data_IF_038239841855
#
_entry.id   IF_038239841855
#
_cell.length_a   1.000
_cell.length_b   1.000
_cell.length_c   1.000
_cell.angle_alpha   90.00
_cell.angle_beta   90.00
_cell.angle_gamma   90.00
#
_symmetry.space_group_name_H-M   'P 1'
#
loop_
_entity.id
_entity.type
_entity.pdbx_description
1 polymer ?
#
# COMPACT_ATOMS: atom_id res chain seq x y z
N UNK A 1 -5.18 -8.87 -20.54
CA UNK A 1 -6.34 -7.90 -20.09
C UNK A 1 -6.39 -6.78 -20.32
N UNK A 2 -7.90 -6.08 -20.65
CA UNK A 2 -7.08 -5.03 -21.22
C UNK A 2 -7.90 -3.61 -20.04
N UNK A 3 -7.35 -2.49 -20.63
CA UNK A 3 -6.90 -1.16 -19.87
C UNK A 3 -7.88 -0.74 -19.16
N UNK A 4 -9.40 -1.78 -19.20
CA UNK A 4 -10.52 -1.09 -18.79
C UNK A 4 -10.62 -2.35 -17.11
N UNK A 5 -9.78 -3.53 -16.73
CA UNK A 5 -9.88 -4.31 -15.94
C UNK A 5 -9.39 -3.80 -14.30
N UNK A 6 -8.47 -2.64 -14.77
CA UNK A 6 -7.76 -1.82 -13.38
C UNK A 6 -8.83 -0.43 -12.81
N UNK A 7 -9.84 -0.21 -13.63
CA UNK A 7 -10.78 0.93 -13.32
C UNK A 7 -11.65 0.75 -12.31
N UNK A 8 -12.37 -0.22 -11.90
CA UNK A 8 -12.89 -0.45 -10.27
C UNK A 8 -12.20 -0.31 -9.53
N UNK A 9 -10.69 -0.85 -9.44
CA UNK A 9 -9.96 -0.36 -8.59
C UNK A 9 -9.21 0.84 -8.08
N UNK A 10 -9.65 1.36 -9.45
CA UNK A 10 -8.90 2.98 -9.36
C UNK A 10 -10.39 4.01 -8.94
N UNK A 11 -11.57 3.44 -9.02
CA UNK A 11 -12.43 4.47 -9.14
C UNK A 11 -12.51 4.14 -7.41
N UNK A 12 -12.50 3.22 -7.13
CA UNK A 12 -12.66 3.08 -5.57
C UNK A 12 -11.72 4.01 -5.00
N UNK A 13 -10.17 3.77 -5.10
CA UNK A 13 -9.29 4.24 -4.55
C UNK A 13 -9.57 5.84 -4.76
N UNK A 14 -10.16 6.14 -5.80
CA UNK A 14 -10.11 7.65 -5.64
C UNK A 14 -11.15 8.38 -5.05
N UNK A 15 -11.85 7.61 -4.45
CA UNK A 15 -13.16 7.96 -3.07
C UNK A 15 -12.24 8.72 -1.72
N UNK A 16 -11.20 7.84 -2.02
CA UNK A 16 -10.66 7.68 -0.87
C UNK A 16 -8.90 8.73 -0.79
N UNK A 17 -9.01 9.13 -2.00
CA UNK A 17 -7.53 10.45 -1.84
C UNK A 17 -7.47 11.66 -1.27
N UNK A 18 -6.24 11.84 -0.57
CA UNK A 18 -6.70 12.78 0.00
C UNK A 18 -6.26 14.04 -0.54
N UNK A 19 -6.03 15.22 -0.34
CA UNK A 19 -5.58 16.27 -1.14
C UNK A 19 -4.12 16.65 -1.30
N UNK A 20 -3.36 16.29 0.33
CA UNK A 20 -2.00 16.16 0.32
C UNK A 20 -1.44 14.80 0.69
N UNK A 21 -1.08 14.17 0.01
CA UNK A 21 -0.14 12.94 0.71
C UNK A 21 0.67 13.01 1.11
N UNK A 22 0.67 12.58 2.89
CA UNK A 22 1.89 12.38 3.89
C UNK A 22 2.52 11.52 3.59
N UNK A 23 1.86 10.33 3.12
CA UNK A 23 2.63 9.33 3.38
C UNK A 23 1.89 8.59 2.27
N UNK A 24 2.66 7.72 1.06
CA UNK A 24 2.39 6.93 0.08
C UNK A 24 2.85 5.58 0.29
N UNK A 25 1.78 4.53 0.48
CA UNK A 25 2.11 3.44 0.47
C UNK A 25 2.00 2.78 -0.91
N UNK A 26 3.15 2.04 -1.41
CA UNK A 26 3.19 1.56 -3.02
C UNK A 26 3.18 -0.24 -2.69
N UNK A 27 2.13 -0.97 -2.73
CA UNK A 27 1.96 -2.27 -3.44
C UNK A 27 1.79 -2.88 -4.25
N UNK A 28 2.30 -4.60 -4.53
CA UNK A 28 2.55 -4.82 -5.87
C UNK A 28 1.63 -4.99 -6.53
N UNK A 29 0.55 -5.23 -6.61
CA UNK A 29 -0.72 -5.93 -7.58
C UNK A 29 -2.27 -5.64 -7.45
N UNK A 30 -2.88 -5.56 -8.13
CA UNK A 30 -4.80 -5.71 -7.70
C UNK A 30 -4.72 -7.11 -7.31
N UNK A 31 -5.18 -7.71 -6.76
CA UNK A 31 -5.48 -9.52 -6.43
C UNK A 31 -5.98 -9.79 -7.46
N UNK A 32 -6.05 -11.17 -7.27
CA UNK A 32 -5.98 -12.13 -8.42
C UNK A 32 -7.65 -12.16 -8.82
N UNK A 33 -8.19 -11.81 -7.48
CA UNK A 33 -9.56 -12.05 -7.45
C UNK A 33 -10.33 -11.13 -7.08
N UNK A 34 -11.03 -10.67 -7.68
CA UNK A 34 -11.56 -9.48 -7.92
C UNK A 34 -12.33 -9.24 -7.21
N UNK A 35 -12.99 -10.30 -5.68
CA UNK A 35 -13.58 -9.64 -4.89
C UNK A 35 -13.12 -8.69 -3.80
N UNK A 36 -11.69 -8.57 -3.81
CA UNK A 36 -11.15 -7.29 -2.76
C UNK A 36 -10.33 -6.75 -3.27
N UNK A 37 -10.29 -5.80 -2.40
CA UNK A 37 -9.18 -4.79 -2.71
C UNK A 37 -9.07 -3.76 -1.71
N UNK A 38 -7.99 -2.93 -0.93
CA UNK A 38 -7.40 -2.01 0.00
C UNK A 38 -9.07 -1.25 0.14
N UNK A 39 -9.27 -0.60 -1.01
CA UNK A 39 -10.66 0.11 -1.05
C UNK A 39 -12.08 -0.51 -1.43
N UNK A 40 -12.32 -1.59 -1.54
CA UNK A 40 -13.61 -2.35 -1.66
C UNK A 40 -14.29 -2.33 0.40
N UNK A 41 -15.34 -2.08 0.11
CA UNK A 41 -15.86 -2.13 1.48
C UNK A 41 -16.66 -3.24 1.51
N UNK A 42 -16.84 -3.99 1.01
CA UNK A 42 -17.41 -5.26 0.67
C UNK A 42 -17.17 -6.71 0.75
N UNK A 43 -15.38 -6.68 0.95
CA UNK A 43 -14.57 -7.11 1.56
C UNK A 43 -15.35 -8.26 3.08
N UNK A 44 -15.63 -9.04 2.66
CA UNK A 44 -15.59 -10.07 3.92
C UNK A 44 -14.52 -11.14 4.09
N UNK A 45 -13.49 -11.38 3.58
CA UNK A 45 -12.53 -12.51 3.71
C UNK A 45 -11.49 -11.95 3.19
N UNK A 46 -9.58 -12.09 3.92
CA UNK A 46 -8.70 -12.04 2.99
C UNK A 46 -8.31 -10.51 2.99
N UNK A 47 -8.50 -9.67 3.88
CA UNK A 47 -8.01 -8.00 3.91
C UNK A 47 -7.16 -7.63 4.36
N UNK A 48 -6.11 -8.88 4.26
CA UNK A 48 -4.76 -8.55 5.19
C UNK A 48 -4.56 -7.55 5.04
N UNK A 49 -3.75 -7.13 3.91
CA UNK A 49 -2.94 -5.93 3.77
C UNK A 49 -3.96 -4.67 4.53
N UNK A 50 -5.15 -4.31 4.61
CA UNK A 50 -6.04 -3.21 4.87
C UNK A 50 -6.22 -3.39 6.36
N UNK A 51 -5.97 -4.57 6.84
CA UNK A 51 -6.52 -4.87 8.87
C UNK A 51 -4.86 -4.42 8.90
N UNK A 52 -3.86 -5.15 8.55
CA UNK A 52 -2.71 -4.67 9.43
C UNK A 52 -1.81 -3.27 9.09
N UNK A 53 -2.26 -2.25 7.65
CA UNK A 53 -2.21 -1.25 7.85
C UNK A 53 -2.92 -0.39 9.20
N UNK A 54 -4.12 -0.97 9.13
CA UNK A 54 -5.09 0.27 9.72
C UNK A 54 -4.68 -0.28 11.58
N UNK A 55 -4.12 -1.31 11.94
CA UNK A 55 -3.75 -1.95 12.87
C UNK A 55 -2.69 -0.78 13.39
N UNK A 56 -2.03 -1.10 12.78
CA UNK A 56 -0.28 -0.37 12.76
C UNK A 56 -0.71 1.34 12.65
N UNK A 57 -1.32 1.67 12.04
CA UNK A 57 -1.89 3.06 12.24
C UNK A 57 -2.78 3.35 13.39
N UNK A 58 -3.74 2.81 13.60
CA UNK A 58 -4.94 3.14 14.51
C UNK A 58 -5.22 2.21 15.77
N UNK A 59 -4.36 1.29 15.75
CA UNK A 59 -4.94 -0.03 16.91
C UNK A 59 -4.40 0.96 18.30
N UNK A 60 -3.67 1.77 18.70
CA UNK A 60 -3.94 3.08 19.97
C UNK A 60 -4.88 3.93 20.18
N UNK A 61 -5.84 3.96 18.69
CA UNK A 61 -7.24 4.70 19.00
C UNK A 61 -8.41 3.72 18.17
N UNK A 62 -8.05 2.81 18.82
CA UNK A 62 -9.46 1.56 18.67
C UNK A 62 -9.87 0.92 17.97
N UNK A 63 -8.83 0.88 16.45
CA UNK A 63 -9.09 -0.76 15.79
C UNK A 63 -8.73 -1.68 16.72
N UNK A 64 -9.16 -2.68 16.72
CA UNK A 64 -9.51 -3.91 17.52
C UNK A 64 -8.97 -5.24 16.80
N UNK A 65 -8.93 -6.14 17.08
CA UNK A 65 -8.58 -7.54 16.49
C UNK A 65 -10.02 -8.19 16.34
N UNK A 66 -10.94 -7.38 16.28
CA UNK A 66 -12.01 -8.38 15.70
C UNK A 66 -12.58 -7.63 14.07
N UNK A 67 -12.02 -8.59 13.53
CA UNK A 67 -11.83 -8.80 11.81
C UNK A 67 -12.98 -8.04 11.61
N UNK A 68 -13.92 -9.00 12.03
CA UNK A 68 -15.22 -8.43 11.09
C UNK A 68 -15.86 -7.68 11.59
N UNK A 69 -15.97 -7.06 12.93
CA UNK A 69 -16.71 -5.31 13.49
C UNK A 69 -15.65 -4.57 12.32
N UNK A 70 -14.09 -4.51 12.67
CA UNK A 70 -13.50 -3.50 12.13
C UNK A 70 -13.87 -3.32 10.16
N UNK A 71 -14.11 -4.41 9.25
CA UNK A 71 -14.79 -4.69 8.17
C UNK A 71 -15.81 -3.66 7.93
N UNK A 72 -17.09 -3.89 9.12
CA UNK A 72 -18.23 -3.10 8.85
C UNK A 72 -17.81 -1.99 9.08
N UNK A 73 -17.24 -1.55 9.70
CA UNK A 73 -16.75 -0.04 9.84
C UNK A 73 -15.65 0.67 8.88
N UNK A 74 -15.21 -0.52 7.43
CA UNK A 74 -14.08 0.40 7.06
C UNK A 74 -14.14 1.41 5.96
N UNK A 75 -15.39 2.08 5.92
CA UNK A 75 -15.52 3.36 5.46
C UNK A 75 -15.22 4.50 6.32
N UNK A 76 -15.83 4.24 7.60
CA UNK A 76 -14.98 5.01 8.27
C UNK A 76 -13.49 5.23 8.69
N UNK A 77 -12.68 3.87 8.65
CA UNK A 77 -11.37 3.70 8.51
C UNK A 77 -10.53 4.08 7.50
N UNK A 78 -11.40 4.20 6.24
CA UNK A 78 -10.57 4.50 5.03
C UNK A 78 -10.79 6.02 4.83
N UNK A 79 -12.02 6.62 5.64
CA UNK A 79 -12.63 8.02 5.66
C UNK A 79 -11.25 9.02 6.12
N UNK A 80 -11.00 8.21 7.62
CA UNK A 80 -9.84 8.77 8.68
C UNK A 80 -8.29 8.32 7.76
N UNK A 81 -8.02 7.16 7.01
CA UNK A 81 -6.84 7.27 6.50
C UNK A 81 -6.76 7.93 5.78
N UNK A 82 -7.72 8.83 4.73
CA UNK A 82 -7.81 9.86 3.55
C UNK A 82 -7.16 11.24 4.56
N UNK A 83 -8.44 11.34 5.53
CA UNK A 83 -7.86 12.82 6.37
C UNK A 83 -6.93 12.92 6.85
N UNK A 84 -6.10 11.86 7.65
CA UNK A 84 -4.51 11.82 8.09
C UNK A 84 -3.74 11.99 7.21
N UNK A 85 -3.98 11.80 5.41
CA UNK A 85 -2.90 12.54 4.48
C UNK A 85 -2.29 10.58 3.95
N UNK A 86 -3.03 9.45 4.16
CA UNK A 86 -2.32 8.43 3.82
C UNK A 86 -2.95 7.70 2.21
N UNK A 87 -2.20 7.25 1.41
CA UNK A 87 -2.89 6.34 0.22
C UNK A 87 -1.72 5.66 -0.05
N UNK A 88 -2.58 4.01 -0.82
CA UNK A 88 -2.19 3.40 -1.36
C UNK A 88 -2.27 3.58 -2.87
N UNK A 89 -1.34 2.96 -3.21
CA UNK A 89 -1.28 2.55 -4.66
C UNK A 89 -0.87 1.18 -5.24
N UNK A 90 -1.09 0.80 -6.70
CA UNK A 90 -0.41 -0.40 -6.66
C UNK A 90 0.82 -0.57 -8.02
N UNK A 91 1.93 -0.67 -8.08
CA UNK A 91 3.16 -0.97 -8.71
C UNK A 91 2.59 -0.89 -10.14
N UNK A 92 1.93 -2.09 -10.29
CA UNK A 92 1.31 -2.76 -11.74
C UNK A 92 0.13 -2.85 -11.57
N UNK A 93 -0.93 -2.48 -12.95
CA UNK A 93 -2.51 -2.59 -12.94
C UNK A 93 -2.76 -4.20 -13.22
N UNK A 94 -2.40 -4.89 -13.81
CA UNK A 94 -2.53 -6.36 -13.28
C UNK A 94 -2.18 -7.43 -12.14
N UNK A 95 -2.42 -7.89 -12.04
CA UNK A 95 -2.26 -9.01 -10.92
C UNK A 95 -1.22 -9.73 -11.63
N UNK A 96 0.15 -9.93 -10.70
CA UNK A 96 0.83 -10.57 -10.66
C UNK A 96 1.38 -11.88 -9.90
N UNK A 97 0.30 -11.91 -9.10
CA UNK A 97 0.46 -12.47 -7.70
C UNK A 97 0.95 -13.98 -7.74
N UNK A 98 0.61 -14.42 -9.16
CA UNK A 98 0.91 -15.50 -9.24
C UNK A 98 2.34 -16.25 -9.76
N UNK A 99 2.92 -15.40 -10.39
CA UNK A 99 4.64 -15.11 -10.31
C UNK A 99 5.39 -15.37 -9.96
N UNK A 100 7.06 -15.76 -10.22
CA UNK A 100 7.49 -15.86 -9.49
C UNK A 100 8.28 -14.67 -9.38
N UNK A 101 9.37 -14.54 -8.04
CA UNK A 101 9.79 -13.52 -7.54
C UNK A 101 10.59 -12.53 -8.73
N UNK A 102 11.48 -12.97 -9.11
CA UNK A 102 12.00 -12.41 -10.30
C UNK A 102 11.24 -12.01 -11.79
N UNK A 103 10.31 -12.84 -11.91
CA UNK A 103 9.56 -12.72 -13.22
C UNK A 103 8.21 -10.94 -12.10
N UNK A 104 8.17 -11.47 -11.43
CA UNK A 104 7.49 -10.06 -10.72
C UNK A 104 8.30 -8.52 -10.36
N UNK A 105 9.17 -8.97 -10.12
CA UNK A 105 10.49 -7.69 -10.35
C UNK A 105 10.56 -7.19 -11.38
N UNK A 106 11.39 -7.90 -12.53
CA UNK A 106 10.88 -7.90 -13.51
C UNK A 106 9.91 -6.75 -14.61
N UNK A 107 8.61 -7.49 -14.27
CA UNK A 107 7.41 -6.79 -14.68
C UNK A 107 7.42 -5.20 -14.37
N UNK A 108 7.11 -5.31 -12.74
CA UNK A 108 7.42 -4.10 -11.96
C UNK A 108 8.56 -3.12 -12.17
N UNK A 109 9.82 -3.13 -12.77
CA UNK A 109 10.65 -2.82 -13.64
C UNK A 109 10.52 -2.15 -14.40
N UNK A 110 9.77 -2.70 -15.02
CA UNK A 110 8.96 -1.97 -16.60
C UNK A 110 7.85 -0.99 -16.42
N UNK A 111 7.69 -1.31 -15.01
CA UNK A 111 6.47 -0.14 -15.00
C UNK A 111 7.17 1.00 -14.62
N UNK A 112 8.23 0.81 -14.11
CA UNK A 112 9.19 1.87 -13.03
C UNK A 112 9.17 3.30 -13.65
N UNK A 113 9.02 3.85 -15.32
CA UNK A 113 8.95 4.91 -15.53
C UNK A 113 7.44 5.85 -15.62
N UNK A 114 6.54 5.07 -15.61
CA UNK A 114 4.97 5.43 -15.62
C UNK A 114 4.48 5.55 -13.72
N UNK A 115 5.34 4.77 -13.16
CA UNK A 115 4.87 5.12 -11.35
C UNK A 115 5.81 6.46 -11.14
N UNK A 116 7.37 6.40 -11.64
CA UNK A 116 7.88 7.41 -11.42
C UNK A 116 7.33 8.71 -11.59
N UNK A 117 6.69 8.58 -12.94
CA UNK A 117 5.67 9.75 -13.18
C UNK A 117 4.87 10.47 -12.41
N UNK A 118 4.03 9.32 -12.25
CA UNK A 118 2.35 8.78 -11.13
C UNK A 118 3.34 9.67 -9.72
N UNK A 119 3.95 8.86 -9.10
CA UNK A 119 4.74 9.23 -7.98
C UNK A 119 4.78 10.82 -8.07
N UNK A 120 5.63 11.37 -9.40
CA UNK A 120 6.14 12.65 -9.01
C UNK A 120 4.81 14.04 -9.31
N UNK A 121 3.61 13.31 -9.95
CA UNK A 121 2.30 13.93 -10.26
C UNK A 121 1.20 14.11 -8.30
N UNK A 122 1.88 12.79 -7.94
CA UNK A 122 0.81 12.55 -6.79
C UNK A 122 1.35 13.53 -5.14
N UNK A 123 3.17 13.70 -5.55
CA UNK A 123 4.23 14.64 -4.46
C UNK A 123 3.76 14.37 -3.14
N UNK A 124 3.92 12.88 -3.29
CA UNK A 124 3.76 12.30 -1.62
C UNK A 124 5.18 13.10 -0.69
N UNK A 125 4.79 13.26 0.47
CA UNK A 125 5.81 13.62 1.51
C UNK A 125 6.80 12.31 2.16
N UNK A 126 6.25 11.46 1.83
CA UNK A 126 7.14 10.14 2.15
C UNK A 126 6.31 9.02 1.56
N UNK A 127 7.55 8.14 1.26
CA UNK A 127 7.20 7.24 0.31
C UNK A 127 7.62 5.32 1.12
N UNK A 128 6.47 4.50 0.93
CA UNK A 128 6.98 3.07 1.63
C UNK A 128 6.81 2.09 0.69
N UNK A 129 7.58 1.35 0.10
CA UNK A 129 7.49 0.14 -0.32
C UNK A 129 7.25 -1.25 -0.10
N UNK A 130 6.23 -1.11 0.05
CA UNK A 130 5.64 -2.45 0.84
C UNK A 130 5.53 -3.90 -0.18
N UNK A 131 6.25 -5.13 0.13
CA UNK A 131 6.33 -6.33 -0.30
C UNK A 131 8.29 -6.47 -1.12
N UNK A 132 8.84 -7.21 -0.60
CA UNK A 132 10.08 -7.64 -1.59
C UNK A 132 10.27 -6.93 -2.68
N UNK A 133 9.31 -7.35 -3.78
CA UNK A 133 9.04 -7.72 -5.11
C UNK A 133 8.62 -6.47 -5.63
N UNK A 134 8.70 -5.02 -5.06
CA UNK A 134 8.06 -3.69 -5.13
C UNK A 134 9.09 -3.28 -4.83
N UNK A 135 9.66 -3.46 -3.57
CA UNK A 135 11.33 -2.73 -2.92
C UNK A 135 12.51 -3.26 -4.03
N UNK A 136 12.51 -4.31 -4.29
CA UNK A 136 13.95 -4.63 -5.53
C UNK A 136 13.24 -4.35 -6.73
N UNK A 137 12.10 -3.90 -7.51
CA UNK A 137 11.40 -3.55 -8.57
C UNK A 137 11.67 -1.65 -8.81
N UNK A 138 11.18 -1.36 -7.80
CA UNK A 138 11.07 0.55 -7.52
C UNK A 138 11.71 1.62 -7.11
N UNK A 139 12.64 0.73 -5.67
CA UNK A 139 13.48 1.39 -4.61
C UNK A 139 14.34 2.27 -5.73
N UNK A 140 15.56 1.57 -6.46
CA UNK A 140 15.94 2.46 -7.10
C UNK A 140 15.71 3.58 -8.14
N UNK A 141 15.18 3.56 -9.11
CA UNK A 141 13.74 3.90 -10.05
C UNK A 141 13.39 5.38 -9.19
N UNK A 142 12.67 4.62 -8.06
CA UNK A 142 11.99 6.15 -7.33
C UNK A 142 13.58 6.83 -6.49
N UNK A 143 14.19 6.69 -5.66
CA UNK A 143 15.39 7.36 -5.34
C UNK A 143 16.11 7.96 -6.30
N UNK A 144 16.58 7.50 -8.32
CA UNK A 144 16.96 7.97 -8.89
C UNK A 144 16.34 9.40 -9.30
N UNK A 145 15.24 9.28 -8.90
CA UNK A 145 14.09 10.13 -9.33
C UNK A 145 14.25 11.20 -8.16
N UNK A 146 14.52 11.37 -7.29
CA UNK A 146 14.75 11.88 -5.94
C UNK A 146 13.30 11.96 -5.47
N UNK A 147 12.55 10.76 -5.18
CA UNK A 147 11.50 10.87 -4.43
C UNK A 147 11.49 10.50 -3.34
N UNK A 148 10.92 10.99 -1.96
CA UNK A 148 11.15 10.53 -0.50
C UNK A 148 10.92 8.93 -0.41
N UNK A 149 11.58 7.91 -0.55
CA UNK A 149 11.25 6.62 -0.40
C UNK A 149 12.03 6.67 1.36
N UNK A 150 11.29 6.11 2.51
CA UNK A 150 11.67 6.06 3.44
C UNK A 150 12.14 4.74 3.97
N UNK A 151 12.34 3.43 3.47
CA UNK A 151 12.82 2.57 3.94
C UNK A 151 13.98 1.97 3.16
N UNK A 152 14.93 1.44 3.59
CA UNK A 152 16.31 0.78 3.44
C UNK A 152 16.10 -0.28 2.72
N UNK A 153 15.39 -0.97 3.46
CA UNK A 153 14.79 -2.96 3.59
C UNK A 153 13.32 -2.80 2.85
N UNK A 154 12.67 -3.92 2.36
CA UNK A 154 11.67 -4.41 1.94
C UNK A 154 11.03 -4.46 3.42
N UNK A 155 10.03 -3.87 3.27
CA UNK A 155 8.94 -4.01 4.20
C UNK A 155 7.72 -5.07 3.62
N UNK A 156 7.83 -6.13 4.85
CA UNK A 156 6.87 -7.20 4.15
C UNK A 156 5.61 -7.18 3.80
N UNK A 157 5.10 -7.56 2.95
CA UNK A 157 3.57 -7.80 2.96
C UNK A 157 3.12 -8.62 4.22
N UNK A 158 2.09 -7.89 4.86
CA UNK A 158 1.47 -8.53 6.03
C UNK A 158 0.35 -10.07 5.87
N UNK A 159 1.38 -10.65 5.77
CA UNK A 159 0.15 -12.13 5.54
C UNK A 159 0.77 -13.53 5.11
N UNK A 160 0.61 -14.27 5.40
CA UNK A 160 1.44 -15.47 5.47
C UNK A 160 2.53 -15.96 6.36
N UNK A 161 1.95 -15.50 7.92
CA UNK A 161 2.81 -15.40 9.13
C UNK A 161 3.93 -14.49 9.30
N UNK A 162 3.94 -13.26 8.17
CA UNK A 162 5.30 -11.64 8.14
C UNK A 162 4.70 -10.49 8.98
N UNK A 163 3.48 -10.75 9.56
CA UNK A 163 2.43 -9.88 10.08
C UNK A 163 3.30 -8.97 11.05
N UNK A 164 4.05 -10.03 12.04
CA UNK A 164 5.16 -9.75 13.27
C UNK A 164 6.25 -8.54 12.49
N UNK A 165 6.59 -9.22 11.39
CA UNK A 165 8.46 -8.83 10.65
C UNK A 165 7.99 -6.90 10.31
N UNK A 166 6.51 -7.32 9.55
CA UNK A 166 6.02 -6.01 8.69
C UNK A 166 5.49 -4.89 10.28
N UNK A 167 5.24 -5.31 11.63
CA UNK A 167 4.90 -4.66 12.37
C UNK A 167 5.95 -4.16 12.75
N UNK A 168 7.56 -4.74 13.03
CA UNK A 168 8.37 -4.92 13.46
C UNK A 168 9.12 -3.46 12.56
N UNK A 169 9.40 -3.65 11.35
CA UNK A 169 9.97 -2.45 10.35
C UNK A 169 9.29 -1.36 10.13
N UNK A 170 7.80 -1.35 10.57
CA UNK A 170 7.17 -0.34 10.34
C UNK A 170 7.57 0.61 11.53
N UNK A 171 7.34 -0.54 12.72
CA UNK A 171 7.72 0.58 13.72
C UNK A 171 9.29 1.10 14.34
N UNK A 172 10.36 0.48 13.37
CA UNK A 172 11.39 0.84 13.37
C UNK A 172 11.68 1.95 12.36
N UNK A 173 10.82 2.28 11.30
CA UNK A 173 10.31 3.48 10.41
C UNK A 173 10.26 4.56 11.20
N UNK A 174 9.23 3.93 12.04
CA UNK A 174 8.80 5.15 13.08
C UNK A 174 9.14 5.78 14.18
N UNK A 175 10.31 4.83 14.58
CA UNK A 175 11.58 5.30 16.05
C UNK A 175 12.28 5.65 15.72
N UNK A 176 13.37 5.76 14.45
CA UNK A 176 13.85 6.57 13.55
C UNK A 176 13.82 7.44 13.30
N UNK A 177 12.38 7.58 12.94
CA UNK A 177 11.59 9.37 12.57
C UNK A 177 12.06 9.27 11.28
N UNK A 178 12.32 8.17 10.43
CA UNK A 178 12.28 8.30 9.26
C UNK A 178 10.65 7.99 8.46
N UNK A 179 10.04 7.42 9.01
CA UNK A 179 8.59 7.65 9.32
C UNK A 179 7.90 8.81 9.89
N UNK A 180 6.88 10.10 9.46
CA UNK A 180 6.65 10.34 10.58
C UNK A 180 4.85 9.89 9.70
N UNK A 181 4.38 9.81 11.05
CA UNK A 181 3.16 9.56 11.07
C UNK A 181 1.93 10.99 11.30
N UNK A 182 1.11 10.95 10.72
CA UNK A 182 0.02 11.78 11.52
C UNK A 182 -0.43 11.89 12.87
N UNK A 183 -0.19 12.42 13.44
CA UNK A 183 -0.67 12.59 14.78
C UNK A 183 -2.24 13.04 15.17
#
# INVERSE_FOLDING_TARGET
MSKDSYAPYAAAAAKYRPKDVRVLFIQESPPYADDRHFYFLDVKAHDGFWLHIMRFLYGVDGFTDDTAAERARKDHWLKRFQADGYWTIDSVRESISKGEHEDRVEIIRGQAPERVKEVKAIQPQQIVLVKKSVFDGLNEPLRAAKLPVVNEVAVPYPGRGQEGRFAKIMQGLVDSGKLKLAR
#
